data_IF_090930912671
#
_entry.id   IF_090930912671
#
_cell.length_a   1.000
_cell.length_b   1.000
_cell.length_c   1.000
_cell.angle_alpha   90.00
_cell.angle_beta   90.00
_cell.angle_gamma   90.00
#
_symmetry.space_group_name_H-M   'P 1'
#
loop_
_entity.id
_entity.type
_entity.pdbx_description
1 polymer ?
2 non-polymer ?
3 water ?
#
# COMPACT_ATOMS: atom_id res chain seq x y z
N UNK A 6 -9.24 25.49 15.36
CA UNK A 6 -9.57 24.15 15.93
C UNK A 6 -8.82 22.97 15.29
N UNK A 7 -8.48 23.08 14.01
CA UNK A 7 -7.66 22.06 13.33
C UNK A 7 -6.76 22.69 12.27
N UNK A 8 -5.68 22.01 11.91
CA UNK A 8 -4.82 22.45 10.83
C UNK A 8 -4.43 21.25 9.97
N UNK A 9 -4.62 21.40 8.66
CA UNK A 9 -4.19 20.38 7.70
C UNK A 9 -2.66 20.46 7.54
N UNK A 10 -1.98 19.34 7.70
CA UNK A 10 -0.55 19.26 7.40
C UNK A 10 -0.40 19.13 5.89
N UNK A 11 0.13 20.18 5.26
CA UNK A 11 0.19 20.23 3.79
C UNK A 11 1.43 19.54 3.22
N UNK A 12 2.32 19.07 4.10
CA UNK A 12 3.57 18.46 3.65
C UNK A 12 3.52 16.93 3.63
N UNK A 13 3.24 16.33 4.78
CA UNK A 13 3.29 14.86 4.90
C UNK A 13 2.18 14.21 4.09
N UNK A 14 2.44 13.00 3.62
CA UNK A 14 1.51 12.33 2.71
C UNK A 14 1.08 11.03 3.33
N UNK A 15 -0.23 10.86 3.44
CA UNK A 15 -0.82 9.62 3.93
C UNK A 15 -1.37 8.86 2.72
N UNK A 16 -1.22 7.54 2.71
CA UNK A 16 -1.83 6.74 1.65
C UNK A 16 -2.50 5.52 2.22
N UNK A 17 -3.71 5.25 1.74
CA UNK A 17 -4.41 4.01 2.05
C UNK A 17 -4.63 3.27 0.73
N UNK A 18 -4.12 2.04 0.65
CA UNK A 18 -4.19 1.27 -0.61
C UNK A 18 -4.76 -0.11 -0.27
N UNK A 19 -5.98 -0.38 -0.75
CA UNK A 19 -6.68 -1.61 -0.42
C UNK A 19 -6.75 -2.47 -1.66
N UNK A 20 -6.61 -3.77 -1.44
CA UNK A 20 -6.59 -4.75 -2.52
C UNK A 20 -7.52 -5.89 -2.19
N UNK A 21 -8.45 -6.17 -3.11
CA UNK A 21 -9.38 -7.29 -2.93
C UNK A 21 -8.88 -8.49 -3.71
N UNK A 22 -8.46 -9.55 -3.02
CA UNK A 22 -7.91 -10.70 -3.73
C UNK A 22 -9.00 -11.43 -4.53
N UNK A 23 -8.57 -12.12 -5.58
CA UNK A 23 -9.41 -13.12 -6.24
C UNK A 23 -9.65 -14.30 -5.27
N UNK A 24 -10.71 -15.08 -5.54
CA UNK A 24 -10.99 -16.30 -4.79
C UNK A 24 -9.74 -17.18 -4.78
N UNK A 25 -9.37 -17.66 -3.60
CA UNK A 25 -8.23 -18.56 -3.45
C UNK A 25 -6.85 -17.91 -3.51
N UNK A 26 -6.80 -16.58 -3.62
CA UNK A 26 -5.52 -15.89 -3.78
C UNK A 26 -5.15 -15.03 -2.58
N UNK A 27 -5.91 -15.11 -1.49
CA UNK A 27 -5.71 -14.19 -0.37
C UNK A 27 -4.34 -14.40 0.31
N UNK A 28 -3.98 -15.64 0.64
CA UNK A 28 -2.67 -15.90 1.25
C UNK A 28 -1.51 -15.46 0.36
N UNK A 29 -1.61 -15.75 -0.94
CA UNK A 29 -0.61 -15.27 -1.93
C UNK A 29 -0.54 -13.73 -1.96
N UNK A 30 -1.69 -13.07 -1.85
CA UNK A 30 -1.69 -11.61 -1.85
C UNK A 30 -1.03 -11.03 -0.60
N UNK A 31 -1.36 -11.57 0.57
CA UNK A 31 -0.76 -11.09 1.82
C UNK A 31 0.76 -11.26 1.71
N UNK A 32 1.21 -12.43 1.26
CA UNK A 32 2.65 -12.68 1.09
C UNK A 32 3.35 -11.69 0.14
N UNK A 33 2.71 -11.41 -1.00
CA UNK A 33 3.24 -10.50 -2.02
C UNK A 33 3.37 -9.09 -1.46
N UNK A 34 2.34 -8.63 -0.75
CA UNK A 34 2.37 -7.29 -0.13
C UNK A 34 3.37 -7.25 1.03
N UNK A 35 3.40 -8.30 1.85
CA UNK A 35 4.32 -8.30 3.00
C UNK A 35 5.77 -8.27 2.54
N UNK A 36 6.04 -8.84 1.36
CA UNK A 36 7.41 -8.89 0.83
C UNK A 36 7.96 -7.47 0.55
N UNK A 37 7.06 -6.50 0.39
CA UNK A 37 7.45 -5.11 0.10
C UNK A 37 7.88 -4.34 1.34
N UNK A 38 7.54 -4.86 2.52
CA UNK A 38 7.68 -4.07 3.75
C UNK A 38 9.14 -3.76 4.18
N UNK A 39 10.01 -4.79 4.25
CA UNK A 39 11.36 -4.52 4.78
C UNK A 39 12.10 -3.43 4.02
N UNK A 40 12.05 -3.43 2.69
CA UNK A 40 12.76 -2.36 1.96
C UNK A 40 12.06 -1.01 2.02
N UNK A 41 10.73 -1.01 2.12
CA UNK A 41 10.02 0.24 2.19
C UNK A 41 10.28 0.94 3.52
N UNK A 42 10.29 0.18 4.62
CA UNK A 42 10.54 0.75 5.93
C UNK A 42 11.94 1.36 6.00
N UNK A 43 12.85 0.84 5.16
CA UNK A 43 14.24 1.32 5.10
C UNK A 43 14.43 2.56 4.20
N UNK A 44 13.37 3.01 3.53
CA UNK A 44 13.38 4.27 2.76
C UNK A 44 13.51 5.46 3.73
N UNK A 45 14.41 6.40 3.42
CA UNK A 45 14.66 7.56 4.28
C UNK A 45 13.38 8.38 4.56
N UNK A 46 12.51 8.47 3.57
CA UNK A 46 11.29 9.27 3.68
C UNK A 46 10.02 8.50 4.04
N UNK A 47 10.14 7.21 4.33
CA UNK A 47 9.01 6.42 4.82
C UNK A 47 8.82 6.58 6.33
N UNK A 48 7.63 7.01 6.74
CA UNK A 48 7.29 7.16 8.18
C UNK A 48 6.57 5.92 8.69
N UNK A 49 5.65 5.41 7.86
CA UNK A 49 4.77 4.33 8.23
C UNK A 49 4.45 3.51 6.99
N UNK A 50 4.46 2.19 7.17
CA UNK A 50 4.08 1.28 6.09
C UNK A 50 3.54 -0.01 6.68
N UNK A 51 2.25 0.00 6.99
CA UNK A 51 1.63 -1.05 7.79
C UNK A 51 0.63 -1.82 6.95
N UNK A 52 0.75 -3.15 6.99
CA UNK A 52 -0.15 -4.05 6.27
C UNK A 52 -1.24 -4.59 7.21
N UNK A 53 -2.44 -4.79 6.66
CA UNK A 53 -3.63 -5.10 7.46
C UNK A 53 -4.54 -6.06 6.69
N UNK A 54 -5.12 -7.03 7.39
CA UNK A 54 -6.09 -7.95 6.79
C UNK A 54 -7.47 -7.68 7.37
N UNK A 55 -8.45 -7.55 6.48
CA UNK A 55 -9.81 -7.18 6.88
C UNK A 55 -10.49 -8.25 7.72
N UNK A 56 -11.12 -7.81 8.80
CA UNK A 56 -11.99 -8.68 9.61
C UNK A 56 -13.38 -8.80 8.98
N UNK A 57 -13.73 -7.84 8.12
CA UNK A 57 -15.08 -7.82 7.53
C UNK A 57 -15.18 -8.49 6.16
N UNK A 58 -14.10 -8.42 5.39
CA UNK A 58 -14.02 -9.01 4.06
C UNK A 58 -12.66 -9.70 4.00
N UNK A 59 -12.61 -10.98 4.34
CA UNK A 59 -11.28 -11.55 4.53
C UNK A 59 -10.41 -11.66 3.25
N UNK A 60 -10.97 -11.40 2.06
CA UNK A 60 -10.15 -11.27 0.83
C UNK A 60 -9.46 -9.90 0.71
N UNK A 61 -9.84 -8.94 1.55
CA UNK A 61 -9.26 -7.58 1.49
C UNK A 61 -7.98 -7.44 2.32
N UNK A 62 -6.92 -6.92 1.70
CA UNK A 62 -5.65 -6.67 2.36
C UNK A 62 -5.30 -5.20 2.07
N UNK A 63 -4.92 -4.42 3.09
CA UNK A 63 -4.80 -2.96 2.94
C UNK A 63 -3.52 -2.41 3.57
N UNK A 64 -2.80 -1.57 2.82
CA UNK A 64 -1.68 -0.82 3.36
C UNK A 64 -2.13 0.53 3.91
N UNK A 65 -1.61 0.87 5.09
CA UNK A 65 -1.78 2.19 5.69
C UNK A 65 -0.38 2.79 5.77
N UNK A 66 -0.20 3.92 5.08
CA UNK A 66 1.14 4.43 4.81
C UNK A 66 1.25 5.91 5.16
N UNK A 67 2.48 6.34 5.43
CA UNK A 67 2.80 7.77 5.63
C UNK A 67 4.24 8.04 5.19
N UNK A 68 4.43 9.14 4.47
CA UNK A 68 5.72 9.57 3.94
C UNK A 68 5.96 11.03 4.28
N UNK A 69 7.23 11.41 4.37
CA UNK A 69 7.58 12.77 4.82
C UNK A 69 7.03 13.86 3.88
N UNK A 70 6.84 13.51 2.61
CA UNK A 70 6.33 14.48 1.61
C UNK A 70 6.02 13.78 0.31
N UNK A 71 5.48 14.52 -0.66
CA UNK A 71 5.08 13.92 -1.92
C UNK A 71 6.29 13.41 -2.71
N UNK A 72 7.43 14.09 -2.65
CA UNK A 72 8.63 13.55 -3.31
C UNK A 72 8.98 12.15 -2.79
N UNK A 73 8.89 11.95 -1.48
CA UNK A 73 9.20 10.64 -0.89
C UNK A 73 8.16 9.58 -1.30
N UNK A 74 6.89 9.97 -1.35
CA UNK A 74 5.82 9.08 -1.84
C UNK A 74 6.09 8.69 -3.31
N UNK A 75 6.41 9.67 -4.16
CA UNK A 75 6.69 9.41 -5.58
C UNK A 75 7.91 8.49 -5.76
N UNK A 76 8.95 8.73 -4.95
CA UNK A 76 10.14 7.88 -4.94
C UNK A 76 9.78 6.42 -4.61
N UNK A 77 8.95 6.24 -3.57
CA UNK A 77 8.46 4.93 -3.17
C UNK A 77 7.74 4.24 -4.34
N UNK A 78 6.80 4.96 -4.97
CA UNK A 78 6.00 4.41 -6.06
C UNK A 78 6.81 4.02 -7.29
N UNK A 79 7.97 4.64 -7.48
CA UNK A 79 8.84 4.32 -8.62
C UNK A 79 9.85 3.21 -8.33
N UNK A 80 9.88 2.70 -7.10
CA UNK A 80 10.80 1.59 -6.76
C UNK A 80 10.49 0.34 -7.58
N UNK A 81 11.55 -0.38 -7.98
CA UNK A 81 11.41 -1.58 -8.80
C UNK A 81 10.44 -2.61 -8.21
N UNK A 82 10.55 -2.90 -6.91
CA UNK A 82 9.66 -3.92 -6.31
C UNK A 82 8.19 -3.49 -6.30
N UNK A 83 7.96 -2.19 -6.15
CA UNK A 83 6.60 -1.66 -6.13
C UNK A 83 6.02 -1.75 -7.54
N UNK A 84 6.79 -1.33 -8.55
CA UNK A 84 6.34 -1.42 -9.93
C UNK A 84 6.13 -2.89 -10.36
N UNK A 85 7.01 -3.78 -9.90
CA UNK A 85 6.85 -5.21 -10.18
C UNK A 85 5.54 -5.73 -9.57
N UNK A 86 5.28 -5.37 -8.32
CA UNK A 86 4.01 -5.72 -7.70
C UNK A 86 2.81 -5.24 -8.56
N UNK A 87 2.74 -3.95 -8.89
CA UNK A 87 1.61 -3.40 -9.70
C UNK A 87 1.48 -4.09 -11.03
N UNK A 88 2.58 -4.18 -11.78
CA UNK A 88 2.60 -4.70 -13.16
C UNK A 88 2.48 -6.20 -13.32
N UNK A 89 3.14 -6.94 -12.43
CA UNK A 89 3.29 -8.38 -12.62
C UNK A 89 2.50 -9.22 -11.61
N UNK A 90 2.44 -8.76 -10.36
CA UNK A 90 1.86 -9.59 -9.31
C UNK A 90 0.36 -9.34 -9.20
N UNK A 91 0.00 -8.08 -9.08
CA UNK A 91 -1.39 -7.67 -8.91
C UNK A 91 -2.39 -8.27 -9.93
N UNK A 92 -2.07 -8.28 -11.25
CA UNK A 92 -3.04 -8.83 -12.19
C UNK A 92 -3.37 -10.30 -11.96
N UNK A 93 -2.47 -11.05 -11.33
CA UNK A 93 -2.69 -12.47 -11.09
C UNK A 93 -3.50 -12.72 -9.81
N UNK A 94 -3.38 -11.82 -8.84
CA UNK A 94 -3.93 -12.04 -7.50
C UNK A 94 -5.14 -11.21 -7.13
N UNK A 95 -5.33 -10.06 -7.78
CA UNK A 95 -6.29 -9.05 -7.31
C UNK A 95 -7.49 -8.90 -8.24
N UNK A 96 -8.69 -8.89 -7.66
CA UNK A 96 -9.94 -8.64 -8.39
C UNK A 96 -10.13 -7.14 -8.65
N UNK A 97 -9.91 -6.34 -7.62
CA UNK A 97 -10.10 -4.89 -7.69
C UNK A 97 -9.30 -4.26 -6.55
N UNK A 98 -9.05 -2.95 -6.66
CA UNK A 98 -8.24 -2.27 -5.67
C UNK A 98 -8.62 -0.80 -5.63
N UNK A 99 -8.12 -0.09 -4.64
CA UNK A 99 -8.32 1.35 -4.56
C UNK A 99 -7.13 1.98 -3.87
N UNK A 100 -6.64 3.08 -4.42
CA UNK A 100 -5.52 3.78 -3.80
C UNK A 100 -6.00 5.21 -3.56
N UNK A 101 -5.79 5.74 -2.36
CA UNK A 101 -6.16 7.12 -2.07
C UNK A 101 -5.06 7.78 -1.26
N UNK A 102 -4.67 9.00 -1.66
CA UNK A 102 -3.69 9.76 -0.85
C UNK A 102 -4.39 10.89 -0.12
N UNK A 103 -3.79 11.32 0.99
CA UNK A 103 -4.40 12.24 1.91
C UNK A 103 -3.35 13.18 2.52
N UNK A 104 -3.82 14.30 3.07
CA UNK A 104 -3.09 15.09 4.07
C UNK A 104 -3.75 14.88 5.43
N UNK A 105 -2.94 14.85 6.47
CA UNK A 105 -3.43 14.64 7.81
C UNK A 105 -4.00 15.93 8.37
N UNK A 106 -5.11 15.80 9.09
CA UNK A 106 -5.74 16.89 9.84
C UNK A 106 -5.37 16.77 11.33
N UNK A 107 -4.68 17.78 11.84
CA UNK A 107 -4.26 17.82 13.24
C UNK A 107 -5.25 18.64 14.06
N UNK A 108 -5.85 17.99 15.06
CA UNK A 108 -6.71 18.65 16.03
C UNK A 108 -6.23 18.32 17.45
X LIG B 1 -11.84 -11.51 15.68
X LIG B 1 -13.03 -12.37 15.61
X LIG B 1 -12.02 -10.49 16.75
X LIG B 1 -10.66 -12.34 15.97
X LIG B 1 -11.68 -10.90 14.36
X LIG C 1 15.03 0.56 -7.09
X LIG C 1 13.85 0.86 -7.87
X LIG C 1 15.53 1.82 -6.53
X LIG C 1 14.79 -0.37 -5.98
X LIG C 1 16.05 0.01 -7.99
#
# INVERSE_FOLDING_TARGET
MSTSADYKINQQQIVCVASFLSKEGKTEALIAALASLIPDTRREAGCIRYELNVSRDEPRRVTFVEKFVDIAAFDEHCAKDAIQHYFHQVMPELVESFHVETYHQVIA
SO4 S O1 O2 O3 O4
SO4 S O1 O2 O3 O4
#
